data_IF_943631353555
#
_entry.id   IF_943631353555
#
_cell.length_a   1.000
_cell.length_b   1.000
_cell.length_c   1.000
_cell.angle_alpha   90.00
_cell.angle_beta   90.00
_cell.angle_gamma   90.00
#
_symmetry.space_group_name_H-M   'P 1'
#
loop_
_entity.id
_entity.type
_entity.pdbx_description
1 polymer ?
#
# COMPACT_ATOMS: atom_id res chain seq x y z
N UNK A 1 14.38 46.28 27.44
CA UNK A 1 14.81 45.10 27.66
C UNK A 1 13.61 44.63 28.25
N UNK A 2 12.93 43.19 27.50
CA UNK A 2 12.21 42.74 27.61
C UNK A 2 12.00 41.44 28.25
N UNK A 3 11.56 41.07 29.30
CA UNK A 3 11.88 39.28 29.36
C UNK A 3 11.33 38.36 28.42
N UNK A 4 11.93 37.55 28.02
CA UNK A 4 11.43 35.83 27.12
C UNK A 4 10.69 35.23 28.11
N UNK A 5 9.55 35.01 27.85
CA UNK A 5 8.53 33.99 28.48
C UNK A 5 8.66 32.81 27.86
N UNK A 6 9.08 31.69 28.05
CA UNK A 6 8.88 30.04 28.17
C UNK A 6 8.51 29.49 26.65
N UNK A 7 9.23 28.72 26.14
CA UNK A 7 9.40 27.84 24.99
C UNK A 7 8.35 27.19 24.98
N UNK A 8 7.66 27.12 23.57
CA UNK A 8 6.43 26.82 23.17
C UNK A 8 6.57 25.55 22.55
N UNK A 9 6.37 24.15 22.87
CA UNK A 9 6.34 22.73 22.77
C UNK A 9 6.12 22.32 21.41
N UNK A 10 5.81 23.20 20.54
CA UNK A 10 4.88 23.25 19.43
C UNK A 10 6.19 22.72 18.31
N UNK A 11 7.11 23.07 18.79
CA UNK A 11 8.26 22.95 17.74
C UNK A 11 8.96 21.56 17.87
N UNK A 12 8.59 20.36 18.89
CA UNK A 12 8.71 19.38 19.52
C UNK A 12 8.03 17.83 18.66
N UNK A 13 6.42 18.56 18.55
CA UNK A 13 5.63 17.72 18.20
C UNK A 13 5.32 17.97 16.53
N UNK A 14 6.00 19.14 15.59
CA UNK A 14 6.09 19.35 14.17
C UNK A 14 7.44 18.75 13.74
N UNK A 15 8.33 18.18 14.61
CA UNK A 15 9.67 17.98 13.55
C UNK A 15 9.60 16.46 13.22
N UNK A 16 8.75 15.95 13.41
CA UNK A 16 8.73 14.37 12.51
C UNK A 16 7.53 14.29 11.66
N UNK A 17 6.30 15.21 12.06
CA UNK A 17 5.35 14.86 10.95
C UNK A 17 5.17 15.92 9.93
N UNK A 18 5.88 17.15 9.71
CA UNK A 18 5.59 18.04 8.93
C UNK A 18 6.98 18.32 7.77
N UNK A 19 8.10 17.17 7.89
CA UNK A 19 9.09 16.89 6.43
C UNK A 19 8.41 15.93 5.57
N UNK A 20 7.69 15.01 5.75
CA UNK A 20 6.55 14.49 4.73
C UNK A 20 4.97 15.06 3.88
N UNK A 21 4.71 15.83 4.79
CA UNK A 21 3.38 16.34 3.96
C UNK A 21 2.81 17.40 3.68
N UNK A 22 4.47 17.78 3.09
CA UNK A 22 4.59 19.90 2.43
C UNK A 22 5.41 19.69 1.33
N UNK A 23 5.40 18.66 0.50
CA UNK A 23 6.56 18.61 -0.83
C UNK A 23 5.24 18.57 -1.96
N UNK A 24 4.06 17.70 -1.46
CA UNK A 24 3.16 17.11 -2.06
C UNK A 24 2.20 18.21 -3.07
N UNK A 25 1.95 19.41 -2.14
CA UNK A 25 0.89 20.30 -2.99
C UNK A 25 1.28 21.41 -3.53
N UNK A 26 2.50 21.65 -4.22
CA UNK A 26 3.28 22.74 -4.93
C UNK A 26 3.83 22.04 -6.11
N UNK A 27 3.18 21.37 -6.91
CA UNK A 27 3.74 21.32 -8.59
C UNK A 27 2.65 21.19 -8.87
N UNK A 28 1.33 21.47 -9.28
CA UNK A 28 -0.12 21.75 -9.84
C UNK A 28 0.23 22.27 -11.59
N UNK A 29 1.67 22.46 -11.77
CA UNK A 29 1.69 23.06 -13.00
C UNK A 29 3.15 22.57 -13.86
N UNK A 30 3.70 21.19 -13.45
CA UNK A 30 4.58 20.61 -14.97
C UNK A 30 4.23 19.33 -15.43
N UNK A 31 3.57 19.68 -17.01
CA UNK A 31 3.37 18.68 -17.75
C UNK A 31 4.08 17.20 -17.11
N UNK A 32 3.33 15.81 -17.20
CA UNK A 32 2.96 14.94 -16.67
C UNK A 32 4.59 14.20 -16.93
N UNK A 33 5.76 15.20 -15.57
CA UNK A 33 6.59 14.08 -15.16
C UNK A 33 6.08 12.41 -15.36
N UNK A 34 6.44 11.72 -16.56
CA UNK A 34 6.21 9.89 -16.34
C UNK A 34 6.77 9.56 -15.15
N UNK A 35 6.18 9.95 -13.64
CA UNK A 35 6.69 8.87 -12.44
C UNK A 35 6.05 7.75 -13.27
N UNK A 36 7.46 6.81 -13.19
CA UNK A 36 7.38 4.98 -13.34
C UNK A 36 7.09 4.82 -12.00
N UNK A 37 5.91 4.48 -11.53
CA UNK A 37 5.97 3.58 -10.86
C UNK A 37 6.49 2.54 -10.29
N UNK A 38 6.83 2.31 -9.06
CA UNK A 38 8.13 1.60 -8.43
C UNK A 38 7.92 0.02 -8.90
N UNK A 39 8.69 -0.97 -9.35
CA UNK A 39 7.98 -1.98 -9.62
C UNK A 39 8.15 -2.67 -8.61
N UNK A 40 6.97 -3.41 -8.77
CA UNK A 40 6.86 -4.50 -7.90
C UNK A 40 7.94 -6.00 -8.08
N UNK A 41 8.38 -6.27 -6.99
CA UNK A 41 9.46 -7.43 -7.06
C UNK A 41 8.94 -8.51 -5.37
N UNK A 42 9.62 -9.35 -5.79
CA UNK A 42 9.69 -10.02 -4.52
C UNK A 42 10.26 -9.20 -3.06
N UNK A 43 11.02 -8.33 -3.00
CA UNK A 43 11.44 -7.65 -2.04
C UNK A 43 10.83 -6.76 -1.73
N UNK A 44 9.62 -6.66 -2.28
CA UNK A 44 8.88 -5.54 -1.44
C UNK A 44 7.20 -5.59 -2.07
N UNK A 45 7.23 -6.48 -2.34
CA UNK A 45 6.02 -7.42 -2.51
C UNK A 45 4.83 -6.88 -1.24
N UNK A 46 5.70 -7.53 -0.30
CA UNK A 46 4.78 -7.26 0.81
C UNK A 46 4.90 -5.75 1.89
N UNK A 47 5.20 -5.23 1.31
CA UNK A 47 5.82 -3.64 1.73
C UNK A 47 4.16 -2.94 0.93
N UNK A 48 4.88 -3.21 -0.28
CA UNK A 48 3.67 -2.81 -1.44
C UNK A 48 2.16 -2.29 -0.26
N UNK A 49 1.81 -4.10 -0.58
CA UNK A 49 0.61 -3.91 0.18
C UNK A 49 0.04 -3.75 1.13
N UNK A 50 0.88 -3.74 2.33
CA UNK A 50 1.36 -3.53 3.49
C UNK A 50 1.28 -1.31 3.40
N UNK A 51 1.81 -0.86 2.52
CA UNK A 51 1.52 0.27 2.60
C UNK A 51 0.00 0.79 2.00
N UNK A 52 -0.61 -0.13 0.34
CA UNK A 52 -1.32 0.02 -0.13
C UNK A 52 -2.51 0.00 1.08
N UNK A 53 -2.85 -1.34 1.62
CA UNK A 53 -4.20 -1.34 2.35
C UNK A 53 -4.57 -0.92 3.69
N UNK A 54 -3.06 0.21 4.28
CA UNK A 54 -3.02 0.88 5.30
C UNK A 54 -4.17 2.43 4.67
N UNK A 55 -4.10 2.73 3.88
CA UNK A 55 -4.82 3.38 2.77
C UNK A 55 -6.34 3.49 2.32
N UNK A 56 -6.11 2.36 1.52
CA UNK A 56 -7.38 1.87 1.18
C UNK A 56 -7.49 0.46 1.29
N UNK A 57 -8.20 -0.04 2.22
CA UNK A 57 -8.23 -1.64 2.96
C UNK A 57 -8.99 -2.45 2.03
N UNK A 58 -10.11 -2.04 1.68
CA UNK A 58 -11.27 -2.29 1.19
C UNK A 58 -10.65 -2.96 -0.41
N UNK A 59 -10.39 -1.67 -1.30
CA UNK A 59 -10.56 -2.30 -2.74
C UNK A 59 -9.33 -1.76 -3.27
N UNK A 60 -8.16 -1.73 -2.74
CA UNK A 60 -6.78 -1.38 -2.79
C UNK A 60 -6.57 -0.33 -4.06
N UNK A 61 -7.41 0.57 -4.16
CA UNK A 61 -7.42 1.74 -4.82
C UNK A 61 -6.69 2.82 -4.32
N UNK A 62 -4.85 2.59 -4.39
CA UNK A 62 -4.30 3.08 -3.93
C UNK A 62 -2.93 4.34 -4.91
N UNK A 63 -3.80 5.15 -5.82
CA UNK A 63 -3.63 6.10 -6.53
C UNK A 63 -2.37 7.02 -6.26
N UNK A 64 -2.07 6.91 -5.02
CA UNK A 64 -1.25 8.12 -3.97
C UNK A 64 -0.31 7.66 -3.70
N UNK A 65 -0.33 5.77 -3.93
CA UNK A 65 0.98 5.17 -3.63
C UNK A 65 2.36 5.16 -4.47
N UNK A 66 3.49 4.99 -4.12
CA UNK A 66 4.56 5.28 -5.16
C UNK A 66 4.45 3.82 -6.21
N UNK A 67 3.35 2.78 -5.82
CA UNK A 67 3.29 1.28 -6.78
C UNK A 67 1.89 1.52 -7.34
N UNK A 68 1.14 3.11 -7.50
CA UNK A 68 0.22 2.60 -7.98
C UNK A 68 -1.02 1.89 -7.59
N UNK A 69 -1.93 1.57 -7.91
CA UNK A 69 -3.21 1.00 -7.71
C UNK A 69 -3.08 -0.51 -8.18
N UNK A 70 -3.50 -1.32 -6.32
CA UNK A 70 -3.35 -2.58 -6.42
C UNK A 70 -3.86 -3.21 -7.57
N UNK A 71 -4.94 -3.20 -8.14
CA UNK A 71 -5.89 -3.86 -9.23
C UNK A 71 -4.69 -3.80 -10.61
N UNK A 72 -3.76 -2.63 -11.19
CA UNK A 72 -3.41 -2.74 -12.06
C UNK A 72 -1.56 -2.85 -12.10
N UNK A 73 -1.31 -3.40 -10.83
CA UNK A 73 -0.10 -3.80 -10.54
C UNK A 73 0.55 -4.89 -11.68
N UNK A 74 1.85 -4.84 -12.53
CA UNK A 74 2.63 -5.92 -12.67
C UNK A 74 3.06 -7.01 -11.69
N UNK A 75 2.50 -8.13 -11.87
CA UNK A 75 2.91 -8.44 -10.68
C UNK A 75 3.81 -10.25 -11.40
N UNK A 76 3.60 -10.20 -12.85
CA UNK A 76 4.11 -11.34 -13.43
C UNK A 76 5.64 -11.64 -13.10
N UNK A 77 6.65 -11.51 -12.47
CA UNK A 77 7.78 -11.34 -12.19
C UNK A 77 7.51 -12.17 -10.53
N UNK A 78 6.90 -12.54 -9.80
CA UNK A 78 6.66 -12.42 -7.95
C UNK A 78 6.63 -14.01 -8.05
N UNK A 79 7.41 -14.73 -7.38
CA UNK A 79 7.45 -15.82 -6.92
C UNK A 79 7.11 -16.43 -5.43
N UNK A 80 6.59 -15.69 -4.91
CA UNK A 80 6.11 -16.00 -3.59
C UNK A 80 5.53 -15.00 -2.62
N UNK A 81 4.25 -15.05 -3.17
CA UNK A 81 2.80 -14.60 -2.36
C UNK A 81 2.38 -15.13 -1.31
N UNK A 82 2.88 -15.74 -0.28
CA UNK A 82 2.62 -16.44 0.97
C UNK A 82 1.91 -15.37 1.99
N UNK A 83 1.10 -15.54 2.65
CA UNK A 83 0.73 -14.56 3.20
C UNK A 83 0.22 -13.09 2.86
N UNK A 84 0.26 -12.93 2.16
CA UNK A 84 0.39 -11.32 1.08
C UNK A 84 -1.39 -10.71 2.20
N UNK A 85 -2.18 -11.12 1.77
CA UNK A 85 -3.31 -10.79 2.08
C UNK A 85 -3.80 -11.13 4.02
N UNK A 86 -3.10 -12.01 4.66
CA UNK A 86 -3.29 -12.67 6.04
C UNK A 86 -3.67 -11.48 6.77
N UNK A 87 -4.66 -11.57 7.31
CA UNK A 87 -5.23 -10.83 8.70
C UNK A 87 -6.28 -9.33 7.64
N UNK A 88 -5.74 -9.09 6.37
CA UNK A 88 -6.28 -7.98 5.68
C UNK A 88 -8.06 -8.47 5.56
N UNK A 89 -8.96 -8.36 6.83
CA UNK A 89 -10.01 -8.83 6.53
C UNK A 89 -10.85 -8.34 5.91
N UNK A 90 -10.75 -6.58 5.93
CA UNK A 90 -11.54 -5.99 4.81
C UNK A 90 -11.30 -6.09 3.31
N UNK A 91 -10.25 -6.43 2.98
CA UNK A 91 -9.96 -6.55 1.55
C UNK A 91 -10.94 -7.32 0.63
N UNK A 92 -10.97 -6.63 -0.74
CA UNK A 92 -12.28 -7.33 -1.49
C UNK A 92 -12.13 -6.69 -2.84
N UNK A 93 -10.63 -6.27 -3.26
CA UNK A 93 -10.26 -5.49 -4.64
C UNK A 93 -10.18 -6.90 -5.46
N UNK A 94 -10.20 -6.07 -6.79
CA UNK A 94 -10.40 -7.10 -7.73
C UNK A 94 -8.54 -7.11 -8.09
N UNK A 95 -8.32 -8.70 -8.03
CA UNK A 95 -7.28 -8.56 -8.14
C UNK A 95 -7.04 -10.02 -9.60
N UNK A 96 -8.21 -10.03 -10.69
CA UNK A 96 -8.80 -11.44 -11.40
C UNK A 96 -7.17 -11.38 -12.69
N UNK A 97 -6.80 -9.63 -12.39
CA UNK A 97 -6.39 -9.44 -13.91
C UNK A 97 -4.48 -10.05 -13.56
N UNK A 98 -4.44 -9.99 -12.53
CA UNK A 98 -2.77 -10.68 -11.95
C UNK A 98 -2.37 -11.79 -12.43
N UNK A 99 -1.03 -11.45 -13.40
CA UNK A 99 -0.60 -12.76 -13.58
C UNK A 99 0.15 -13.29 -12.68
N UNK A 100 -0.24 -14.33 -12.57
CA UNK A 100 0.45 -15.41 -10.97
C UNK A 100 1.26 -16.43 -11.59
N UNK A 101 1.57 -16.68 -13.27
CA UNK A 101 1.98 -17.95 -13.56
C UNK A 101 3.57 -18.36 -13.35
N UNK A 102 3.94 -17.12 -13.00
CA UNK A 102 5.39 -17.58 -12.02
C UNK A 102 5.40 -17.84 -10.43
N UNK A 103 4.58 -17.44 -9.45
CA UNK A 103 4.30 -18.22 -8.07
C UNK A 103 4.00 -19.45 -8.16
N UNK A 104 4.95 -19.74 -7.07
CA UNK A 104 5.68 -20.98 -6.63
C UNK A 104 4.71 -21.13 -5.37
N UNK A 105 4.88 -19.92 -4.53
CA UNK A 105 3.95 -20.01 -3.04
C UNK A 105 3.00 -19.18 -2.54
N UNK A 106 1.90 -19.71 -2.54
CA UNK A 106 0.60 -19.11 -2.27
C UNK A 106 -0.06 -19.03 -0.21
N UNK A 107 0.86 -19.89 0.00
CA UNK A 107 0.50 -20.67 1.14
C UNK A 107 -0.08 -19.50 2.23
N UNK A 108 -1.18 -19.99 3.06
CA UNK A 108 -1.77 -19.07 3.78
C UNK A 108 -2.41 -17.07 3.06
N UNK A 109 -1.99 -16.86 1.88
CA UNK A 109 -2.36 -15.70 0.71
C UNK A 109 -3.77 -14.99 1.55
N UNK A 110 -4.77 -15.83 2.05
CA UNK A 110 -5.85 -15.61 2.30
C UNK A 110 -6.61 -16.29 3.68
N UNK A 111 -5.46 -16.10 4.44
CA UNK A 111 -5.55 -16.86 5.88
C UNK A 111 -6.25 -15.75 6.54
N UNK A 112 -7.24 -15.94 7.93
CA UNK A 112 -7.92 -15.11 8.87
C UNK A 112 -7.17 -15.34 10.08
N UNK A 113 -7.12 -14.84 10.92
CA UNK A 113 -6.51 -15.36 12.28
C UNK A 113 -7.93 -16.24 12.99
N UNK A 114 -7.50 -16.67 13.95
CA UNK A 114 -9.02 -17.88 14.58
C UNK A 114 -10.16 -17.04 15.76
N UNK A 115 -9.64 -15.72 15.77
CA UNK A 115 -10.41 -14.61 16.34
C UNK A 115 -10.93 -13.64 15.34
N UNK A 116 -10.89 -13.65 14.35
CA UNK A 116 -11.30 -13.06 12.83
C UNK A 116 -12.51 -13.52 12.99
N UNK A 117 -13.64 -12.87 11.75
CA UNK A 117 -14.82 -13.13 11.41
C UNK A 117 -14.61 -13.49 10.35
N UNK A 118 -13.54 -13.99 9.58
CA UNK A 118 -13.26 -14.48 8.37
C UNK A 118 -12.89 -13.02 7.26
N UNK A 119 -12.27 -13.86 6.39
CA UNK A 119 -11.65 -12.78 5.46
C UNK A 119 -12.97 -12.27 4.44
N UNK A 120 -13.48 -11.19 4.08
CA UNK A 120 -14.43 -10.74 2.96
C UNK A 120 -13.70 -10.76 1.58
N UNK A 121 -12.70 -11.29 1.08
CA UNK A 121 -12.34 -12.03 0.03
C UNK A 121 -13.22 -12.07 -1.06
N UNK A 122 -13.30 -12.22 -1.94
CA UNK A 122 -14.59 -13.46 -2.09
C UNK A 122 -14.78 -12.74 -4.05
N UNK A 123 -13.50 -12.22 -4.80
CA UNK A 123 -13.36 -11.90 -6.08
C UNK A 123 -13.04 -12.94 -7.15
N UNK A 124 -13.98 -13.17 -8.07
CA UNK A 124 -13.33 -14.01 -8.87
C UNK A 124 -12.14 -14.22 -9.75
N UNK A 125 -11.50 -15.14 -9.75
CA UNK A 125 -9.81 -15.61 -9.41
C UNK A 125 -9.87 -17.23 -10.34
N UNK A 126 -11.29 -17.65 -11.52
CA UNK A 126 -10.86 -18.65 -12.05
C UNK A 126 -9.78 -18.60 -13.53
N UNK A 127 -9.16 -17.35 -13.24
CA UNK A 127 -8.37 -17.54 -14.39
C UNK A 127 -7.24 -17.12 -14.12
N UNK A 128 -6.90 -17.38 -12.88
CA UNK A 128 -5.34 -17.24 -11.81
C UNK A 128 -4.60 -18.85 -12.91
#
# INVERSE_FOLDING_TARGET
MLPLHKIDISSIMNHKTLFLKKISYLLLLIPSIGFSQTPITNANFQEAIATCLTTNPIDGMCDISEYGAMPNWDVSNITDMSSAFSDRIEFNGNISDWDVSNVIDMSFMFTAGPLSGGMSFNQDIGDW
#
